data_IF_235279379625
#
_entry.id   IF_235279379625
#
_cell.length_a   1.000
_cell.length_b   1.000
_cell.length_c   1.000
_cell.angle_alpha   90.00
_cell.angle_beta   90.00
_cell.angle_gamma   90.00
#
_symmetry.space_group_name_H-M   'P 1'
#
loop_
_entity.id
_entity.type
_entity.pdbx_description
1 polymer ?
#
# COMPACT_ATOMS: atom_id res chain seq x y z
N UNK A 1 9.92 -9.39 10.63
CA UNK A 1 11.47 -9.55 9.81
C UNK A 1 11.16 -10.52 8.93
N UNK A 2 10.95 -10.78 7.58
CA UNK A 2 10.31 -11.78 6.89
C UNK A 2 12.19 -11.97 6.33
N UNK A 3 12.42 -13.23 6.31
CA UNK A 3 13.52 -14.03 5.92
C UNK A 3 13.75 -13.75 4.37
N UNK A 4 12.57 -13.41 3.56
CA UNK A 4 12.87 -13.91 2.27
C UNK A 4 12.33 -11.99 1.87
N UNK A 5 11.25 -11.51 2.41
CA UNK A 5 10.83 -10.29 1.88
C UNK A 5 11.29 -8.94 2.76
N UNK A 6 12.24 -9.02 4.01
CA UNK A 6 12.31 -8.14 4.59
C UNK A 6 11.70 -7.60 5.20
N UNK A 7 11.61 -6.22 5.25
CA UNK A 7 10.38 -5.47 6.31
C UNK A 7 9.07 -5.90 5.71
N UNK A 8 8.32 -5.98 6.97
CA UNK A 8 6.33 -6.27 6.56
C UNK A 8 5.71 -6.02 7.80
N UNK A 9 4.52 -5.71 7.46
CA UNK A 9 3.52 -5.07 8.25
C UNK A 9 2.88 -6.52 9.41
N UNK A 10 3.03 -7.20 10.69
CA UNK A 10 2.32 -7.93 11.29
C UNK A 10 1.58 -7.02 12.63
N UNK A 11 0.43 -8.25 12.90
CA UNK A 11 -0.55 -7.23 13.44
C UNK A 11 0.31 -7.37 14.88
N UNK A 12 0.16 -6.46 15.72
CA UNK A 12 0.33 -6.70 17.10
C UNK A 12 -0.43 -7.36 18.19
N UNK A 13 -1.71 -7.58 17.98
CA UNK A 13 -3.15 -7.79 18.50
C UNK A 13 -3.89 -8.69 17.46
N UNK A 14 -4.83 -9.65 17.92
CA UNK A 14 -5.71 -10.29 17.05
C UNK A 14 -6.72 -8.77 16.45
N UNK A 15 -7.11 -9.43 14.70
CA UNK A 15 -7.83 -8.62 14.14
C UNK A 15 -9.13 -9.26 13.31
N UNK A 16 -10.52 -8.81 14.09
CA UNK A 16 -11.40 -9.70 13.44
C UNK A 16 -11.42 -9.85 12.22
N UNK A 17 -12.05 -10.49 11.43
CA UNK A 17 -12.86 -10.36 10.28
C UNK A 17 -13.28 -9.46 9.62
N UNK A 18 -13.07 -8.58 8.63
CA UNK A 18 -14.04 -7.41 7.92
C UNK A 18 -13.63 -5.98 8.68
N UNK A 19 -12.56 -6.27 9.58
CA UNK A 19 -11.64 -5.01 9.96
C UNK A 19 -11.20 -4.24 8.38
N UNK A 20 -11.29 -2.69 9.30
CA UNK A 20 -10.38 -1.61 8.62
C UNK A 20 -9.11 -1.42 9.46
N UNK A 21 -7.82 -2.06 8.72
CA UNK A 21 -6.37 -1.91 8.79
C UNK A 21 -6.17 -0.74 8.37
N UNK A 22 -5.93 -0.24 7.15
CA UNK A 22 -5.10 1.32 6.52
C UNK A 22 -6.11 1.54 5.57
N UNK A 23 -5.85 3.04 5.63
CA UNK A 23 -6.49 3.84 4.95
C UNK A 23 -5.59 4.89 3.73
N UNK A 24 -6.04 5.59 2.73
CA UNK A 24 -5.20 6.33 2.12
C UNK A 24 -4.32 7.84 2.89
N UNK A 25 -5.06 8.34 3.76
CA UNK A 25 -4.83 9.24 4.84
C UNK A 25 -3.06 10.15 4.68
N UNK A 26 -2.38 9.19 4.13
CA UNK A 26 -1.04 9.51 4.16
C UNK A 26 -0.55 9.39 2.65
N UNK A 27 -1.35 9.14 1.93
CA UNK A 27 -1.12 8.94 0.13
C UNK A 27 -0.57 10.02 -0.62
N UNK A 28 0.25 10.56 -1.22
CA UNK A 28 0.46 11.11 -1.87
C UNK A 28 0.15 10.91 -3.35
N UNK A 29 -0.87 11.19 -4.64
CA UNK A 29 -1.97 11.24 -5.63
C UNK A 29 -1.02 12.10 -6.52
N UNK A 30 -0.05 11.54 -7.59
CA UNK A 30 -0.09 12.54 -8.65
C UNK A 30 -0.79 12.34 -10.01
N UNK A 31 -1.76 12.80 -10.85
CA UNK A 31 -2.11 12.65 -11.87
C UNK A 31 -1.71 13.00 -13.19
N UNK A 32 -0.63 13.66 -12.79
CA UNK A 32 0.24 14.35 -14.03
C UNK A 32 2.17 13.52 -13.67
N UNK A 33 2.70 13.04 -14.90
CA UNK A 33 4.05 13.00 -14.28
C UNK A 33 4.92 13.63 -14.36
N UNK A 34 4.62 14.49 -14.36
CA UNK A 34 5.86 16.46 -13.93
C UNK A 34 5.19 16.87 -12.12
N UNK A 35 4.14 16.70 -12.42
CA UNK A 35 3.60 16.83 -10.67
C UNK A 35 4.97 15.31 -9.44
N UNK A 36 4.81 14.27 -10.17
CA UNK A 36 5.59 13.30 -9.31
C UNK A 36 6.89 13.88 -9.61
N UNK A 37 7.56 14.01 -11.05
CA UNK A 37 9.21 14.53 -10.87
C UNK A 37 9.37 15.66 -10.13
N UNK A 38 8.41 16.62 -10.11
CA UNK A 38 8.76 18.07 -8.48
C UNK A 38 8.65 17.75 -7.67
N UNK A 39 7.68 16.57 -6.82
CA UNK A 39 7.93 16.16 -5.72
C UNK A 39 9.11 15.02 -5.16
N UNK A 40 9.37 14.28 -6.11
CA UNK A 40 11.02 13.99 -5.79
C UNK A 40 12.40 14.48 -6.31
N UNK A 41 11.64 15.79 -6.61
CA UNK A 41 13.47 16.87 -6.51
C UNK A 41 12.83 17.44 -5.25
N UNK A 42 12.20 17.63 -3.87
CA UNK A 42 12.01 18.32 -3.53
C UNK A 42 12.57 17.34 -1.61
N UNK A 43 12.60 16.02 -2.17
CA UNK A 43 12.96 15.00 -0.95
C UNK A 43 14.75 14.64 -1.21
N UNK A 44 15.06 14.37 0.23
CA UNK A 44 16.62 13.66 -0.11
C UNK A 44 16.50 12.69 -1.51
N UNK A 45 17.95 12.55 -1.93
CA UNK A 45 18.15 11.93 -2.93
C UNK A 45 17.75 10.17 -2.95
N UNK A 46 18.21 9.97 -1.60
CA UNK A 46 17.86 8.84 -1.17
C UNK A 46 16.46 8.06 -0.88
N UNK A 47 16.40 9.08 -0.22
CA UNK A 47 14.56 8.68 -0.34
C UNK A 47 13.62 8.84 -1.71
N UNK A 48 13.85 9.50 -2.77
CA UNK A 48 13.32 9.88 -3.85
C UNK A 48 13.88 8.48 -4.31
N UNK A 49 15.18 7.91 -4.71
CA UNK A 49 15.02 6.36 -5.08
C UNK A 49 13.88 5.44 -4.40
N UNK A 50 13.90 5.53 -3.20
CA UNK A 50 12.80 4.49 -2.61
C UNK A 50 11.86 4.79 -2.71
N UNK A 51 11.01 6.07 -3.28
CA UNK A 51 9.56 6.34 -3.27
C UNK A 51 9.64 6.23 -5.31
N UNK A 52 10.59 5.93 -5.98
CA UNK A 52 10.46 5.78 -7.49
C UNK A 52 9.97 4.07 -6.97
N UNK A 53 10.47 3.69 -6.38
CA UNK A 53 10.86 2.06 -6.55
C UNK A 53 9.08 1.74 -5.86
N UNK A 54 8.79 2.12 -4.76
CA UNK A 54 7.98 2.42 -4.11
C UNK A 54 6.58 2.28 -4.49
N UNK A 55 6.66 3.23 -4.94
CA UNK A 55 5.07 4.58 -5.76
C UNK A 55 4.40 3.43 -7.40
N UNK A 56 3.55 3.70 -7.04
CA UNK A 56 2.60 2.46 -7.94
C UNK A 56 1.49 3.02 -9.01
N UNK A 57 1.18 3.00 -9.80
CA UNK A 57 0.48 3.29 -11.29
C UNK A 57 -1.10 2.68 -11.24
N UNK A 58 -1.94 3.60 -11.14
CA UNK A 58 -3.43 3.36 -11.01
C UNK A 58 -3.85 3.67 -12.11
N UNK A 59 -4.88 2.88 -13.19
CA UNK A 59 -5.82 3.67 -14.01
C UNK A 59 -7.05 4.31 -13.39
N UNK A 60 -7.01 5.53 -13.77
CA UNK A 60 -8.57 6.22 -13.25
C UNK A 60 -9.93 5.99 -13.64
N UNK A 61 -9.76 4.93 -14.79
CA UNK A 61 -10.55 3.98 -15.98
C UNK A 61 -11.44 5.86 -16.37
N UNK A 62 -11.08 6.96 -16.08
CA UNK A 62 -11.40 8.14 -16.70
C UNK A 62 -10.64 8.04 -18.50
N UNK A 63 -9.79 7.78 -18.46
CA UNK A 63 -8.58 7.87 -20.23
C UNK A 63 -7.97 8.48 -19.61
N UNK A 64 -8.14 9.75 -18.61
CA UNK A 64 -6.66 10.55 -18.75
C UNK A 64 -5.30 10.28 -18.15
N UNK A 65 -5.04 9.22 -17.78
CA UNK A 65 -3.96 8.58 -17.52
C UNK A 65 -4.07 7.83 -16.53
N UNK A 66 -2.26 7.39 -16.49
CA UNK A 66 -2.07 6.82 -15.21
C UNK A 66 -2.22 7.74 -13.98
N UNK A 67 -2.55 7.52 -12.79
CA UNK A 67 -2.24 8.29 -11.38
C UNK A 67 -1.13 8.00 -10.86
N UNK A 68 -0.21 8.30 -10.67
CA UNK A 68 0.97 7.70 -9.24
C UNK A 68 0.65 8.23 -7.66
N UNK A 69 0.79 6.74 -7.54
CA UNK A 69 1.05 7.20 -6.13
C UNK A 69 1.55 6.82 -4.93
N UNK A 70 1.98 7.48 -4.11
CA UNK A 70 3.07 6.58 -2.92
C UNK A 70 2.24 7.09 -1.75
N UNK A 71 2.46 5.67 -1.05
CA UNK A 71 2.22 5.33 0.40
C UNK A 71 2.80 6.28 1.49
N UNK A 72 3.33 7.44 2.33
CA UNK A 72 3.99 7.79 2.55
C UNK A 72 3.96 7.37 4.22
N UNK A 73 3.30 6.33 4.49
CA UNK A 73 3.53 5.56 6.10
C UNK A 73 3.50 4.38 5.79
N UNK A 74 2.82 3.24 7.36
CA UNK A 74 3.00 2.02 7.20
C UNK A 74 2.64 1.26 5.99
N UNK A 75 1.51 1.36 4.92
CA UNK A 75 0.87 1.38 4.29
C UNK A 75 2.09 0.21 3.07
N UNK A 76 3.03 1.15 2.39
CA UNK A 76 4.60 1.49 1.65
C UNK A 76 5.53 -0.43 1.87
N UNK A 77 4.68 -0.44 3.42
CA UNK A 77 5.61 -2.21 3.77
C UNK A 77 4.99 -3.41 4.12
N UNK A 78 3.26 -3.25 3.16
CA UNK A 78 2.74 -4.49 2.93
C UNK A 78 3.52 -5.02 2.10
N UNK A 79 3.39 -6.65 2.17
CA UNK A 79 4.39 -7.50 1.60
C UNK A 79 3.39 -8.06 0.32
N UNK A 80 3.45 -8.85 -0.71
CA UNK A 80 2.51 -9.91 -1.06
C UNK A 80 2.85 -10.91 -0.68
N UNK A 81 1.12 -11.71 -0.60
CA UNK A 81 0.76 -13.07 -0.72
C UNK A 81 1.82 -13.86 -1.52
N UNK A 82 2.58 -14.77 -1.36
CA UNK A 82 3.53 -15.63 -2.29
C UNK A 82 2.18 -16.57 -3.27
N UNK A 83 1.13 -17.08 -2.35
CA UNK A 83 -0.31 -17.88 -2.88
C UNK A 83 -1.27 -17.06 -2.29
N UNK A 84 -2.28 -16.79 -3.13
CA UNK A 84 -3.38 -16.36 -3.10
C UNK A 84 -4.23 -16.65 -1.38
N UNK A 85 -3.77 -17.90 -1.24
CA UNK A 85 -4.30 -18.39 -0.08
C UNK A 85 -3.71 -17.79 1.76
N UNK A 86 -2.60 -16.82 0.61
CA UNK A 86 -1.89 -16.50 1.83
C UNK A 86 -2.19 -14.93 2.40
N UNK A 87 -2.69 -14.59 1.24
CA UNK A 87 -3.32 -13.27 1.36
C UNK A 87 -4.74 -12.95 2.42
N UNK A 88 -4.55 -12.17 3.19
CA UNK A 88 -5.72 -12.15 4.31
C UNK A 88 -5.85 -10.51 4.22
N UNK A 89 -5.87 -9.60 3.41
CA UNK A 89 -6.57 -8.17 2.86
C UNK A 89 -6.85 -8.61 1.86
N UNK A 90 -8.10 -7.24 1.65
CA UNK A 90 -8.87 -6.55 0.62
C UNK A 90 -9.10 -5.32 0.37
N UNK A 91 -8.74 -4.56 -0.55
CA UNK A 91 -8.94 -3.61 -0.84
C UNK A 91 -10.23 -3.00 -1.15
N UNK A 92 -11.24 -1.63 -0.51
CA UNK A 92 -12.13 -1.84 -0.73
C UNK A 92 -12.37 0.45 -0.94
N UNK A 93 -13.22 0.59 -1.54
CA UNK A 93 -13.76 1.87 -1.73
C UNK A 93 -14.08 2.66 -0.34
N UNK A 94 -13.33 3.70 0.44
CA UNK A 94 -14.44 4.24 1.54
C UNK A 94 -14.23 5.75 1.40
N UNK A 95 -14.94 6.15 2.16
CA UNK A 95 -15.20 7.79 2.45
C UNK A 95 -13.74 8.82 2.30
N UNK A 96 -13.52 9.24 1.43
CA UNK A 96 -11.90 10.02 0.91
C UNK A 96 -11.25 8.90 0.27
N UNK A 97 -11.33 7.53 -0.54
CA UNK A 97 -10.23 6.68 -0.98
C UNK A 97 -10.52 5.48 -0.93
N UNK A 98 -9.29 4.29 -0.97
CA UNK A 98 -9.23 3.18 -0.69
C UNK A 98 -9.11 3.33 0.95
N UNK A 99 -9.19 2.17 1.43
CA UNK A 99 -9.35 1.36 2.48
C UNK A 99 -8.87 0.00 2.01
N UNK A 100 -8.32 -0.92 3.36
CA UNK A 100 -7.56 -2.19 3.06
C UNK A 100 -8.41 -2.43 3.95
N UNK A 101 -8.96 -4.17 4.38
CA UNK A 101 -9.89 -4.51 4.90
C UNK A 101 -9.02 -5.90 5.03
N UNK A 102 -9.43 -6.71 6.13
CA UNK A 102 -9.25 -8.14 6.65
C UNK A 102 -10.24 -9.17 6.01
N UNK A 103 -9.59 -9.83 5.43
CA UNK A 103 -10.55 -11.02 4.61
C UNK A 103 -10.84 -12.42 5.71
N UNK A 104 -10.40 -11.82 6.92
CA UNK A 104 -10.88 -13.44 7.99
C UNK A 104 -9.76 -12.77 8.91
N UNK A 105 -10.17 -13.22 10.36
CA UNK A 105 -9.41 -12.98 11.70
C UNK A 105 -8.22 -13.11 11.16
N UNK A 106 -6.80 -12.25 11.79
CA UNK A 106 -5.72 -12.25 11.39
C UNK A 106 -4.86 -12.25 12.88
N UNK A 107 -4.39 -13.38 13.24
CA UNK A 107 -3.86 -13.50 14.43
C UNK A 107 -2.59 -12.37 14.98
N UNK A 108 -2.22 -12.44 16.36
CA UNK A 108 -1.17 -11.55 17.00
C UNK A 108 -0.24 -12.13 16.20
N UNK A 109 1.18 -11.30 15.66
CA UNK A 109 2.07 -11.99 15.70
C UNK A 109 2.25 -11.96 13.99
N UNK A 110 0.59 -12.17 13.65
CA UNK A 110 0.34 -12.91 11.90
C UNK A 110 1.19 -11.32 10.64
N UNK A 111 1.67 -12.00 9.96
CA UNK A 111 1.66 -10.84 8.94
C UNK A 111 0.36 -10.81 7.89
N UNK A 112 0.64 -9.18 7.39
CA UNK A 112 -0.81 -8.82 6.99
C UNK A 112 0.06 -8.76 5.32
N UNK A 113 -0.78 -9.07 4.99
CA UNK A 113 -0.10 -9.73 3.26
C UNK A 113 -1.71 -9.49 1.92
N UNK A 114 -0.99 -8.67 1.10
CA UNK A 114 -2.36 -8.34 0.33
C UNK A 114 -1.62 -8.96 -1.25
N UNK A 115 -2.48 -8.66 -2.07
CA UNK A 115 -2.74 -9.08 -3.46
C UNK A 115 -2.47 -8.24 -4.27
N UNK A 116 -1.17 -8.02 -5.09
CA UNK A 116 -0.64 -6.82 -5.75
C UNK A 116 -1.00 -6.96 -7.45
N UNK A 117 -1.61 -8.27 -7.79
CA UNK A 117 -2.15 -8.66 -8.68
C UNK A 117 -3.39 -8.21 -8.84
#
# INVERSE_FOLDING_TARGET
YHPRMGRGIYATRSIPNNTLIWTEDYTAHFTQGWQFRKFLMQVPPDIACDLMIWSYAIHDGSGSGAIVCSDLDAGSLLNEGSRRSEVNTVERNVEGGRGVYSMRAIDAGEQILMNYN
#
